data_IF_564744182380
#
_entry.id   IF_564744182380
#
_cell.length_a   1.000
_cell.length_b   1.000
_cell.length_c   1.000
_cell.angle_alpha   90.00
_cell.angle_beta   90.00
_cell.angle_gamma   90.00
#
_symmetry.space_group_name_H-M   'P 1'
#
loop_
_entity.id
_entity.type
_entity.pdbx_description
1 polymer ?
#
# COMPACT_ATOMS: atom_id res chain seq x y z
N UNK A 1 2.48 -13.48 -11.56
CA UNK A 1 0.35 -14.33 -11.54
C UNK A 1 0.10 -12.40 -11.30
N UNK A 2 -1.24 -12.68 -11.47
CA UNK A 2 -2.03 -11.49 -11.36
C UNK A 2 -1.94 -10.53 -12.46
N UNK A 3 -1.17 -10.46 -13.04
CA UNK A 3 -1.21 -9.16 -14.55
C UNK A 3 -2.16 -9.54 -15.59
N UNK A 4 -3.03 -9.36 -15.68
CA UNK A 4 -4.24 -9.27 -16.91
C UNK A 4 -4.36 -7.89 -17.32
N UNK A 5 -3.72 -7.28 -17.17
CA UNK A 5 -4.46 -5.68 -17.92
C UNK A 5 -2.90 -5.12 -19.39
N UNK A 6 -2.43 -6.28 -20.05
CA UNK A 6 -1.22 -5.50 -21.24
C UNK A 6 -1.21 -4.21 -21.46
N UNK A 7 -2.04 -3.65 -21.58
CA UNK A 7 -2.30 -2.18 -21.69
C UNK A 7 -2.01 -1.08 -20.98
N UNK A 8 -1.40 -1.52 -19.42
CA UNK A 8 -1.11 -0.65 -19.09
C UNK A 8 0.21 -0.78 -18.71
N UNK A 9 1.20 -1.74 -18.75
CA UNK A 9 2.21 -2.59 -18.43
C UNK A 9 3.34 -1.64 -19.20
N UNK A 10 3.46 -1.67 -20.57
CA UNK A 10 4.49 0.18 -20.72
C UNK A 10 4.59 1.01 -19.69
N UNK A 11 3.23 1.74 -19.42
CA UNK A 11 3.17 2.53 -18.06
C UNK A 11 3.90 2.38 -17.27
N UNK A 12 3.63 1.51 -16.58
CA UNK A 12 3.53 0.79 -14.86
C UNK A 12 5.75 0.61 -15.36
N UNK A 13 5.81 -0.29 -16.17
CA UNK A 13 7.19 -0.56 -16.31
C UNK A 13 8.73 0.55 -16.57
N UNK A 14 7.81 1.77 -17.36
CA UNK A 14 8.39 3.16 -17.59
C UNK A 14 8.31 3.99 -16.24
N UNK A 15 7.35 3.55 -15.31
CA UNK A 15 7.39 4.26 -14.04
C UNK A 15 8.52 3.86 -13.37
N UNK A 16 8.40 2.32 -12.98
CA UNK A 16 9.11 1.96 -12.41
C UNK A 16 10.69 1.74 -12.79
N UNK A 17 10.89 1.91 -13.76
CA UNK A 17 12.65 2.30 -14.47
C UNK A 17 12.91 3.23 -13.81
N UNK A 18 12.03 4.53 -14.25
CA UNK A 18 12.68 5.60 -14.19
C UNK A 18 13.05 6.07 -13.30
N UNK A 19 11.87 5.46 -12.08
CA UNK A 19 11.98 5.47 -10.39
C UNK A 19 13.79 4.70 -10.26
N UNK A 20 13.86 4.06 -10.05
CA UNK A 20 14.57 3.36 -9.99
C UNK A 20 16.06 3.76 -10.47
N UNK A 21 16.15 4.13 -11.16
CA UNK A 21 16.96 5.01 -12.01
C UNK A 21 17.19 6.17 -11.13
N UNK A 22 15.52 7.21 -10.79
CA UNK A 22 16.15 8.14 -10.24
C UNK A 22 16.65 8.70 -8.74
N UNK A 23 16.34 6.97 -7.93
CA UNK A 23 16.81 6.30 -6.70
C UNK A 23 18.08 6.34 -6.70
N UNK A 24 18.51 5.62 -7.88
CA UNK A 24 20.65 5.18 -8.09
C UNK A 24 21.09 6.55 -8.22
N UNK A 25 20.83 7.99 -9.06
CA UNK A 25 21.03 8.43 -9.39
C UNK A 25 21.17 9.75 -8.13
N UNK A 26 20.30 9.65 -7.20
CA UNK A 26 19.89 10.87 -6.18
C UNK A 26 20.35 10.40 -4.91
N UNK A 27 20.24 8.59 -4.29
CA UNK A 27 20.95 8.46 -3.08
C UNK A 27 22.07 9.08 -2.45
N UNK A 28 23.08 9.41 -3.40
CA UNK A 28 24.22 10.02 -3.13
C UNK A 28 25.29 8.82 -2.08
N UNK A 29 25.00 8.97 -0.65
CA UNK A 29 25.78 8.48 0.34
C UNK A 29 25.16 7.66 1.28
N UNK A 30 23.48 7.81 1.14
CA UNK A 30 22.61 7.06 1.97
C UNK A 30 22.23 5.63 1.22
N UNK A 31 22.19 4.84 2.19
CA UNK A 31 22.05 3.35 2.82
C UNK A 31 20.67 2.92 1.92
N UNK A 32 20.12 3.59 2.30
CA UNK A 32 18.41 3.80 2.52
C UNK A 32 17.72 5.07 1.38
N UNK A 33 16.91 4.19 0.58
CA UNK A 33 15.78 5.39 0.30
C UNK A 33 14.27 5.07 0.63
N UNK A 34 13.64 6.03 0.94
CA UNK A 34 12.33 6.04 1.28
C UNK A 34 11.55 6.69 -0.06
N UNK A 35 10.12 6.41 -0.27
CA UNK A 35 9.32 7.48 -1.01
C UNK A 35 8.11 7.52 -0.45
N UNK A 36 8.14 9.17 -0.36
CA UNK A 36 6.59 9.46 0.21
C UNK A 36 5.82 10.07 -0.81
N UNK A 37 5.61 9.50 -1.88
CA UNK A 37 5.11 10.17 -3.05
C UNK A 37 3.59 10.67 -3.55
N UNK A 38 3.18 11.62 -4.22
CA UNK A 38 1.76 12.08 -4.79
C UNK A 38 1.51 10.89 -5.66
N UNK A 39 0.52 10.11 -5.52
CA UNK A 39 -0.16 9.33 -6.35
C UNK A 39 -1.93 9.89 -6.57
N UNK A 40 -2.67 9.87 -5.95
CA UNK A 40 -3.82 11.03 -6.28
C UNK A 40 -4.07 12.57 -6.23
N UNK A 41 -4.46 12.92 -6.39
CA UNK A 41 -5.23 12.92 -7.72
C UNK A 41 -4.01 13.08 -9.14
N UNK A 42 -2.71 12.94 -9.15
CA UNK A 42 -1.62 13.12 -9.93
C UNK A 42 -1.53 11.77 -11.07
N UNK A 43 -1.68 11.00 -10.74
CA UNK A 43 -1.09 9.97 -11.58
C UNK A 43 -2.31 9.55 -12.37
N UNK A 44 -3.49 9.84 -12.31
CA UNK A 44 -4.57 9.31 -13.30
C UNK A 44 -4.45 10.76 -14.01
N UNK A 45 -4.50 12.18 -14.07
CA UNK A 45 -4.50 13.06 -14.66
C UNK A 45 -3.65 13.30 -15.28
N UNK A 46 -2.18 12.98 -15.00
CA UNK A 46 -0.85 13.24 -15.67
C UNK A 46 -0.09 11.99 -16.55
N UNK A 47 -0.15 10.79 -16.00
CA UNK A 47 -0.02 9.72 -16.81
C UNK A 47 -0.85 8.78 -16.87
N UNK A 48 -1.85 8.81 -16.76
CA UNK A 48 -3.04 8.36 -17.16
C UNK A 48 -2.86 6.46 -16.75
N UNK A 49 -2.69 6.45 -15.55
CA UNK A 49 -2.39 4.76 -14.28
C UNK A 49 -2.43 5.27 -13.00
N UNK A 50 -2.83 4.70 -12.09
CA UNK A 50 -2.44 4.68 -11.02
C UNK A 50 -1.41 3.40 -10.18
N UNK A 51 0.14 4.26 -9.56
CA UNK A 51 1.31 3.59 -9.21
C UNK A 51 1.05 2.39 -8.36
N UNK A 52 0.12 2.18 -8.18
CA UNK A 52 0.01 1.35 -7.00
C UNK A 52 1.04 -0.15 -7.11
N UNK A 53 0.66 -0.75 -8.15
CA UNK A 53 1.00 -2.04 -8.51
C UNK A 53 2.96 -2.17 -8.46
N UNK A 54 3.73 -0.74 -9.16
CA UNK A 54 4.97 -0.55 -8.62
C UNK A 54 5.19 -0.30 -6.89
N UNK A 55 4.42 0.50 -6.72
CA UNK A 55 4.99 0.37 -5.20
C UNK A 55 5.26 -0.58 -4.20
N UNK A 56 4.00 -1.38 -4.74
CA UNK A 56 3.95 -2.95 -4.22
C UNK A 56 5.23 -3.72 -4.55
N UNK A 57 5.76 -3.37 -5.39
CA UNK A 57 6.96 -4.09 -5.96
C UNK A 57 8.07 -3.42 -5.47
N UNK A 58 8.22 -1.90 -5.36
CA UNK A 58 9.81 -1.41 -4.41
C UNK A 58 9.69 -1.58 -3.08
N UNK A 59 8.69 -1.83 -2.53
CA UNK A 59 8.36 -2.30 -1.12
C UNK A 59 8.89 -3.82 -0.87
N UNK A 60 8.18 -4.89 -1.86
CA UNK A 60 9.09 -5.69 -2.34
C UNK A 60 10.64 -5.94 -2.82
N UNK A 61 11.20 -5.07 -2.74
CA UNK A 61 12.68 -4.55 -2.86
C UNK A 61 13.10 -4.00 -1.40
N UNK A 62 12.42 -3.91 -0.99
CA UNK A 62 13.18 -3.23 0.85
C UNK A 62 13.36 -1.67 0.68
N UNK A 63 12.34 -1.14 -0.95
CA UNK A 63 12.67 0.15 -0.92
C UNK A 63 11.11 0.65 0.33
N UNK A 64 10.70 1.34 1.18
CA UNK A 64 9.38 1.54 1.57
C UNK A 64 8.86 3.00 0.46
N UNK A 65 7.41 2.65 0.19
CA UNK A 65 6.88 3.88 -0.90
C UNK A 65 5.29 3.82 0.04
N UNK A 66 4.96 4.72 0.58
CA UNK A 66 4.17 5.59 0.82
C UNK A 66 3.42 6.24 0.34
N UNK A 67 2.28 6.10 -0.05
CA UNK A 67 0.83 6.54 -1.27
C UNK A 67 0.89 8.29 0.09
N UNK A 68 -0.23 8.95 -0.63
CA UNK A 68 -0.38 10.20 -0.23
C UNK A 68 0.10 11.40 0.39
N UNK A 69 1.51 11.08 0.27
CA UNK A 69 2.74 11.93 0.44
C UNK A 69 2.89 11.17 2.13
N UNK A 70 2.53 10.56 2.40
CA UNK A 70 2.20 10.44 3.78
C UNK A 70 3.90 9.91 4.33
N UNK A 71 4.80 11.19 5.05
CA UNK A 71 5.65 10.93 5.55
C UNK A 71 6.00 9.92 6.70
N UNK A 72 4.75 10.19 7.67
CA UNK A 72 5.26 9.46 8.80
C UNK A 72 5.21 7.64 8.70
N UNK A 73 3.39 7.42 7.63
CA UNK A 73 3.62 6.46 6.98
C UNK A 73 4.93 5.51 6.63
N UNK A 74 5.76 6.46 5.59
CA UNK A 74 6.65 6.05 4.88
C UNK A 74 8.25 5.51 5.90
N UNK A 75 8.23 6.63 7.27
CA UNK A 75 8.91 6.50 7.70
C UNK A 75 8.56 4.70 8.92
N UNK A 76 7.15 4.75 8.96
CA UNK A 76 6.85 3.37 9.82
C UNK A 76 7.35 2.08 9.18
N UNK A 77 6.88 2.38 8.08
CA UNK A 77 7.41 1.40 6.93
C UNK A 77 8.91 0.97 6.99
N UNK A 78 9.75 2.15 6.67
CA UNK A 78 11.23 1.49 6.82
C UNK A 78 11.60 1.01 8.24
N UNK A 79 10.99 1.84 9.35
CA UNK A 79 11.10 0.98 10.59
C UNK A 79 11.17 -0.40 10.72
N UNK A 80 10.04 -0.59 10.23
CA UNK A 80 9.06 -1.88 10.15
C UNK A 80 9.79 -2.31 9.51
N UNK A 81 10.43 -2.91 8.50
CA UNK A 81 10.77 -3.31 7.17
C UNK A 81 12.71 -3.96 7.82
N UNK A 82 13.24 -2.51 8.75
CA UNK A 82 14.49 -2.63 9.58
C UNK A 82 14.39 -3.63 10.54
N UNK A 83 13.41 -4.16 11.45
CA UNK A 83 13.25 -4.61 12.63
C UNK A 83 12.45 -5.93 12.21
N UNK A 84 11.68 -5.94 11.22
CA UNK A 84 11.56 -7.49 10.67
C UNK A 84 12.10 -8.19 9.89
N UNK A 85 13.08 -7.33 8.96
CA UNK A 85 13.39 -8.02 7.57
C UNK A 85 12.59 -8.48 7.01
N UNK A 86 11.37 -8.04 6.98
CA UNK A 86 10.30 -8.48 6.01
C UNK A 86 9.77 -7.12 5.35
N UNK A 87 8.75 -7.65 3.82
CA UNK A 87 7.86 -6.62 3.87
C UNK A 87 6.97 -5.99 4.81
N UNK A 88 6.63 -4.38 4.85
CA UNK A 88 5.76 -3.96 5.19
C UNK A 88 4.67 -3.57 4.32
N UNK A 89 3.50 -3.78 4.95
CA UNK A 89 2.15 -2.51 4.09
C UNK A 89 1.82 -1.88 5.02
N UNK A 90 1.26 -0.32 4.37
CA UNK A 90 0.70 0.22 4.87
C UNK A 90 -0.79 -0.24 4.57
N UNK A 91 -1.81 0.25 5.72
CA UNK A 91 -3.12 0.13 5.53
C UNK A 91 -3.98 1.25 6.15
N UNK A 92 -4.91 2.02 4.88
CA UNK A 92 -6.10 2.52 5.69
C UNK A 92 -7.00 1.65 6.63
N UNK A 93 -7.36 2.04 7.83
CA UNK A 93 -8.33 1.73 9.05
C UNK A 93 -9.63 2.76 9.07
N UNK A 94 -10.45 2.80 8.38
CA UNK A 94 -11.90 3.57 8.60
C UNK A 94 -12.47 2.82 9.07
N UNK A 95 -13.09 1.51 9.34
CA UNK A 95 -14.25 1.35 9.23
C UNK A 95 -13.84 -0.26 11.22
N UNK A 96 -14.98 -0.59 11.31
CA UNK A 96 -15.03 -2.01 12.18
C UNK A 96 -15.94 -2.85 11.12
N UNK A 97 -15.23 -4.04 11.52
CA UNK A 97 -15.96 -4.94 10.73
C UNK A 97 -17.43 -5.40 11.00
N UNK A 98 -18.45 -4.97 9.83
CA UNK A 98 -19.92 -5.23 9.80
C UNK A 98 -20.56 -6.44 10.68
N UNK A 99 -21.59 -6.03 11.66
CA UNK A 99 -22.30 -7.20 12.62
C UNK A 99 -22.39 -8.29 11.96
N UNK A 100 -23.04 -8.55 10.56
CA UNK A 100 -23.53 -9.77 10.05
C UNK A 100 -22.21 -10.84 10.19
N UNK A 101 -20.83 -9.61 8.94
CA UNK A 101 -20.09 -10.68 9.23
C UNK A 101 -18.95 -11.05 10.46
N UNK A 102 -19.39 -10.37 11.40
CA UNK A 102 -18.48 -11.16 12.48
C UNK A 102 -19.18 -11.46 13.70
N UNK A 103 -20.54 -12.22 13.15
CA UNK A 103 -21.68 -13.07 13.91
C UNK A 103 -21.04 -14.35 13.06
N UNK A 104 -21.20 -13.96 11.20
CA UNK A 104 -20.80 -15.43 10.67
C UNK A 104 -19.42 -15.68 10.77
N UNK A 105 -18.46 -14.83 10.44
CA UNK A 105 -16.79 -15.60 10.03
C UNK A 105 -15.89 -15.43 11.48
N UNK A 106 -16.36 -14.79 12.60
CA UNK A 106 -15.33 -14.25 13.46
C UNK A 106 -16.34 -14.98 15.10
N UNK A 107 -17.56 -14.88 15.28
CA UNK A 107 -18.03 -14.82 16.71
C UNK A 107 -18.11 -16.72 16.83
N UNK A 108 -17.57 -17.00 18.08
CA UNK A 108 -17.11 -18.48 18.39
C UNK A 108 -16.47 -19.44 18.02
N UNK A 109 -15.87 -18.32 16.54
CA UNK A 109 -14.74 -19.18 15.85
C UNK A 109 -13.45 -18.31 16.28
N UNK A 110 -13.04 -16.88 16.80
CA UNK A 110 -11.77 -16.39 17.58
C UNK A 110 -12.45 -16.16 18.74
N UNK A 111 -11.98 -15.72 19.91
CA UNK A 111 -11.55 -15.16 20.63
C UNK A 111 -11.32 -13.52 20.57
N UNK A 112 -12.09 -12.95 19.87
CA UNK A 112 -12.21 -11.99 20.11
C UNK A 112 -13.29 -11.20 19.77
N UNK A 113 -14.15 -10.22 20.68
CA UNK A 113 -15.59 -9.32 20.71
C UNK A 113 -15.10 -8.73 19.78
N UNK A 114 -16.47 -7.79 19.66
CA UNK A 114 -16.83 -7.08 18.15
C UNK A 114 -15.76 -5.72 18.01
N UNK A 115 -15.47 -5.63 19.31
CA UNK A 115 -14.41 -4.08 19.70
C UNK A 115 -13.39 -4.73 19.09
N UNK A 116 -12.65 -5.64 19.04
CA UNK A 116 -11.44 -5.94 18.97
C UNK A 116 -11.22 -6.03 17.17
N UNK A 117 -12.08 -6.02 16.51
CA UNK A 117 -12.25 -6.42 14.94
C UNK A 117 -12.48 -4.82 14.13
N UNK A 118 -11.49 -4.85 13.15
CA UNK A 118 -11.54 -3.78 12.04
C UNK A 118 -10.91 -4.26 10.50
N UNK A 119 -11.81 -3.25 9.74
CA UNK A 119 -10.99 -3.62 8.20
C UNK A 119 -10.09 -2.66 7.95
N UNK A 120 -9.19 -3.27 7.44
CA UNK A 120 -8.39 -2.94 6.55
C UNK A 120 -7.99 -2.78 5.53
N UNK A 121 -7.67 -2.31 4.73
CA UNK A 121 -7.39 -2.16 3.35
C UNK A 121 -6.75 -1.01 2.50
N UNK A 122 -6.19 -1.00 1.63
CA UNK A 122 -5.33 -0.31 1.14
C UNK A 122 -5.23 -0.53 -0.67
N UNK A 123 -5.29 0.48 -1.34
CA UNK A 123 -4.81 0.43 -3.07
C UNK A 123 -3.83 0.52 -2.90
N UNK A 124 -2.60 0.55 -2.40
CA UNK A 124 -1.26 1.02 -2.05
C UNK A 124 0.09 -0.14 -2.31
N UNK A 125 0.75 0.16 -1.55
CA UNK A 125 2.21 -0.69 -1.61
C UNK A 125 1.92 -1.97 -1.20
N UNK A 126 0.60 -2.95 -0.75
CA UNK A 126 0.76 -4.13 -0.36
C UNK A 126 1.44 -5.00 -1.50
N UNK A 127 2.48 -5.92 -0.88
CA UNK A 127 3.27 -6.48 -1.66
C UNK A 127 2.72 -7.56 -2.09
N UNK A 128 3.01 -8.28 -3.51
CA UNK A 128 2.31 -10.05 -3.80
C UNK A 128 2.58 -10.94 -2.99
N UNK A 129 3.79 -10.81 -2.44
CA UNK A 129 4.03 -11.90 -1.21
C UNK A 129 3.52 -11.97 0.05
N UNK A 130 2.41 -10.69 0.79
CA UNK A 130 1.61 -10.46 1.68
C UNK A 130 0.28 -10.53 1.23
N UNK A 131 -0.33 -11.14 -0.07
CA UNK A 131 -1.75 -11.52 -0.58
C UNK A 131 -1.71 -13.06 -0.60
N UNK A 132 -2.92 -13.22 -0.46
CA UNK A 132 -3.35 -14.97 -0.38
C UNK A 132 -3.49 -15.46 -1.88
N UNK A 133 -4.23 -13.96 -2.41
CA UNK A 133 -3.53 -14.42 -4.31
C UNK A 133 -4.16 -12.93 -4.71
N UNK A 134 -3.85 -12.04 -6.13
CA UNK A 134 -3.86 -11.40 -6.12
C UNK A 134 -4.04 -11.29 -7.75
N UNK A 135 -5.01 -10.18 -7.89
CA UNK A 135 -5.31 -9.30 -9.64
C UNK A 135 -5.08 -7.96 -9.57
N UNK A 136 -4.11 -7.64 -10.97
CA UNK A 136 -4.22 -6.68 -11.48
C UNK A 136 -5.19 -6.17 -12.46
N UNK A 137 -6.13 -4.62 -11.17
CA UNK A 137 -7.36 -4.23 -11.64
C UNK A 137 -7.55 -2.69 -11.96
N UNK A 138 -8.44 -2.11 -12.21
CA UNK A 138 -8.27 -1.00 -11.86
C UNK A 138 -8.88 0.01 -10.22
N UNK A 139 -8.58 1.03 -10.06
CA UNK A 139 -9.00 1.55 -8.53
C UNK A 139 -10.59 1.96 -8.89
N UNK A 140 -11.38 1.03 -7.87
CA UNK A 140 -12.75 1.62 -8.09
C UNK A 140 -13.69 2.70 -7.32
N UNK A 141 -13.03 3.22 -6.05
CA UNK A 141 -13.09 4.69 -6.16
C UNK A 141 -13.09 5.34 -6.61
N UNK A 142 -12.13 5.30 -7.32
CA UNK A 142 -11.89 6.19 -8.20
C UNK A 142 -12.64 6.24 -9.88
N UNK A 143 -12.67 5.03 -10.47
CA UNK A 143 -13.42 5.08 -11.37
C UNK A 143 -14.76 5.38 -11.01
N UNK A 144 -15.06 5.89 -9.81
CA UNK A 144 -17.27 6.52 -9.30
C UNK A 144 -17.06 7.92 -10.28
N UNK A 145 -15.61 8.25 -10.58
CA UNK A 145 -15.37 10.47 -10.62
C UNK A 145 -14.36 10.13 -12.14
N UNK A 146 -13.93 9.28 -12.40
CA UNK A 146 -13.27 9.25 -13.57
C UNK A 146 -12.77 7.86 -14.41
N UNK A 147 -12.90 8.52 -15.46
CA UNK A 147 -12.64 7.16 -16.87
C UNK A 147 -11.77 5.70 -16.22
N UNK A 148 -12.36 4.77 -16.22
CA UNK A 148 -11.76 3.64 -16.09
C UNK A 148 -10.28 2.91 -16.46
N UNK A 149 -9.70 3.59 -17.62
CA UNK A 149 -8.49 3.67 -18.08
C UNK A 149 -7.65 4.28 -17.85
N UNK A 150 -7.69 5.57 -16.86
CA UNK A 150 -6.91 6.12 -16.26
C UNK A 150 -6.82 5.82 -14.92
N UNK A 151 -7.43 5.03 -14.42
CA UNK A 151 -7.76 4.21 -13.31
C UNK A 151 -6.99 2.87 -12.99
N UNK A 152 -6.48 1.92 -13.91
CA UNK A 152 -5.85 0.80 -14.19
C UNK A 152 -4.47 0.96 -13.09
N UNK A 153 -4.00 -0.13 -12.57
CA UNK A 153 -2.87 -0.73 -11.92
C UNK A 153 -2.63 -0.42 -10.27
N UNK A 154 -4.00 -1.01 -9.83
CA UNK A 154 -4.21 -1.44 -8.54
C UNK A 154 -3.78 -2.92 -8.52
N UNK A 155 -3.18 -3.48 -7.35
CA UNK A 155 -3.20 -4.77 -6.98
C UNK A 155 -4.85 -5.00 -5.88
N UNK A 156 -5.40 -6.03 -6.46
CA UNK A 156 -5.98 -6.63 -5.34
C UNK A 156 -6.08 -7.83 -4.84
N UNK A 157 -6.61 -8.03 -3.51
CA UNK A 157 -6.38 -9.57 -2.99
C UNK A 157 -6.58 -9.50 -1.27
N UNK A 158 -6.70 -10.54 -0.99
CA UNK A 158 -6.70 -10.75 0.75
C UNK A 158 -5.39 -10.85 1.46
N UNK A 159 -5.28 -10.24 2.20
CA UNK A 159 -3.99 -10.22 3.00
C UNK A 159 -3.79 -11.78 3.40
N UNK A 160 -2.69 -12.18 3.67
CA UNK A 160 -2.46 -13.55 4.19
C UNK A 160 -2.84 -13.39 5.61
N UNK A 161 -3.32 -14.61 6.09
CA UNK A 161 -3.82 -14.44 7.58
C UNK A 161 -2.33 -15.29 8.57
N UNK A 162 -2.19 -14.00 9.28
CA UNK A 162 -1.17 -14.47 10.34
C UNK A 162 -0.98 -13.55 11.71
N UNK A 163 -0.06 -13.73 12.43
CA UNK A 163 0.10 -12.93 13.13
C UNK A 163 0.69 -11.58 13.32
N UNK A 164 0.66 -10.49 13.46
CA UNK A 164 0.58 -9.13 12.52
C UNK A 164 0.87 -8.05 14.35
N UNK A 165 2.04 -7.18 13.32
CA UNK A 165 2.41 -5.96 14.85
C UNK A 165 1.73 -4.63 13.72
N UNK A 166 0.36 -3.97 13.67
CA UNK A 166 0.00 -3.11 13.76
C UNK A 166 0.95 -1.81 14.29
N UNK A 167 1.30 -0.41 13.95
CA UNK A 167 2.27 0.73 14.53
C UNK A 167 1.90 1.81 13.85
N UNK A 168 1.78 3.07 14.17
CA UNK A 168 1.67 4.18 13.34
C UNK A 168 2.61 5.33 13.88
N UNK A 169 3.76 5.63 13.50
CA UNK A 169 4.37 7.30 13.67
C UNK A 169 3.58 7.77 13.84
N UNK A 170 3.82 9.11 14.73
CA UNK A 170 2.74 10.47 14.22
C UNK A 170 3.71 11.50 15.47
N UNK A 171 2.86 12.71 14.42
CA UNK A 171 3.68 13.58 15.43
C UNK A 171 2.21 14.02 16.22
N UNK A 172 2.54 15.00 17.44
CA UNK A 172 1.52 16.30 17.84
C UNK A 172 1.97 17.44 17.22
N UNK A 173 0.59 18.63 17.74
CA UNK A 173 1.18 19.70 17.21
C UNK A 173 2.48 20.79 17.77
N UNK A 174 2.88 19.82 18.57
CA UNK A 174 4.23 20.25 19.48
C UNK A 174 5.44 20.03 19.00
N UNK A 175 5.40 18.75 17.80
CA UNK A 175 6.26 18.56 16.96
C UNK A 175 7.28 17.18 17.81
N UNK A 176 6.69 16.30 18.59
CA UNK A 176 6.93 15.35 19.65
C UNK A 176 6.42 14.22 19.17
N UNK A 177 7.14 13.42 18.49
CA UNK A 177 7.15 12.07 17.87
C UNK A 177 6.32 11.01 18.79
N UNK A 178 5.27 10.65 18.42
CA UNK A 178 4.31 9.34 19.14
C UNK A 178 4.37 7.97 18.20
N UNK A 179 4.24 7.15 18.69
CA UNK A 179 3.92 5.55 18.33
C UNK A 179 2.86 4.65 18.92
#
# INVERSE_FOLDING_TARGET
>A
AGNHKPEVLPKLARYELTLLDWIEAHKGYRKYVAIAGKCWPAFQTQFGFVPCYVNSRLTGMGIPVSCEVDIYGCLSEFIGTCVSADTVTLLDINNTVPDDMYEESIKGKFNYTHNDTFMGFHCGNTNSKKLTSCNMKYQMIMARTLPEEVTQGTLEGDILPGDITFYRLQSTADSKLRA
#
